data_IF_766335071199
#
_entry.id   IF_766335071199
#
_cell.length_a   1.000
_cell.length_b   1.000
_cell.length_c   1.000
_cell.angle_alpha   90.00
_cell.angle_beta   90.00
_cell.angle_gamma   90.00
#
_symmetry.space_group_name_H-M   'P 1'
#
loop_
_entity.id
_entity.type
_entity.pdbx_description
1 polymer ?
#
# COMPACT_ATOMS: atom_id res chain seq x y z
N UNK A 1 -25.32 8.93 -20.54
CA UNK A 1 -25.38 7.79 -20.22
C UNK A 1 -24.47 6.68 -20.41
N UNK A 2 -24.63 5.60 -19.49
CA UNK A 2 -23.28 4.15 -19.24
C UNK A 2 -23.49 3.45 -19.95
N UNK A 3 -22.39 2.73 -20.39
CA UNK A 3 -22.28 1.31 -21.01
C UNK A 3 -22.69 1.78 -23.00
N UNK A 4 -22.06 2.83 -23.34
CA UNK A 4 -21.72 3.04 -24.70
C UNK A 4 -20.43 2.20 -25.58
N UNK A 5 -20.85 1.66 -26.95
CA UNK A 5 -19.85 1.10 -27.34
C UNK A 5 -19.51 2.85 -28.42
N UNK A 6 -19.99 2.99 -28.48
CA UNK A 6 -19.60 4.45 -29.96
C UNK A 6 -20.25 5.61 -28.93
N UNK A 7 -19.76 6.86 -28.99
CA UNK A 7 -20.09 7.92 -28.67
C UNK A 7 -19.54 8.86 -29.35
N UNK A 8 -20.71 9.88 -29.45
CA UNK A 8 -20.45 11.20 -30.14
C UNK A 8 -19.21 11.74 -30.47
N UNK A 9 -18.74 12.60 -31.04
CA UNK A 9 -17.40 13.29 -31.49
C UNK A 9 -17.15 14.20 -29.95
N UNK A 10 -18.06 14.93 -29.80
CA UNK A 10 -17.94 15.90 -28.15
C UNK A 10 -17.28 15.41 -27.71
N UNK A 11 -17.20 13.78 -27.31
CA UNK A 11 -16.80 13.57 -26.21
C UNK A 11 -15.29 12.17 -26.35
N UNK A 12 -14.77 12.54 -27.61
CA UNK A 12 -13.64 11.94 -28.00
C UNK A 12 -12.84 12.55 -27.09
N UNK A 13 -12.66 13.45 -26.66
CA UNK A 13 -11.28 14.57 -26.37
C UNK A 13 -11.13 13.66 -25.19
N UNK A 14 -12.48 13.78 -23.87
CA UNK A 14 -12.31 13.40 -22.36
C UNK A 14 -11.83 12.19 -22.56
N UNK A 15 -12.75 11.04 -23.40
CA UNK A 15 -12.39 9.69 -23.46
C UNK A 15 -10.92 9.33 -23.51
N UNK A 16 -9.88 9.66 -24.95
CA UNK A 16 -8.85 9.95 -25.04
C UNK A 16 -7.82 9.92 -23.90
N UNK A 17 -8.53 11.50 -23.00
CA UNK A 17 -7.90 11.53 -21.47
C UNK A 17 -7.69 10.23 -20.67
N UNK A 18 -9.26 10.24 -20.31
CA UNK A 18 -9.70 8.89 -19.82
C UNK A 18 -8.52 7.47 -20.25
N UNK A 19 -8.97 7.27 -21.43
CA UNK A 19 -7.81 6.13 -21.96
C UNK A 19 -6.29 6.32 -21.51
N UNK A 20 -5.96 7.31 -21.48
CA UNK A 20 -4.32 7.76 -21.51
C UNK A 20 -4.46 7.32 -20.06
N UNK A 21 -5.08 8.08 -19.02
CA UNK A 21 -5.47 7.65 -17.82
C UNK A 21 -5.20 5.79 -16.97
N UNK A 22 -6.02 5.04 -17.70
CA UNK A 22 -6.03 4.67 -17.57
C UNK A 22 -4.67 3.03 -17.95
N UNK A 23 -4.17 3.30 -18.88
CA UNK A 23 -2.73 3.41 -19.13
C UNK A 23 -2.12 3.49 -18.28
N UNK A 24 -1.67 4.80 -17.74
CA UNK A 24 -1.07 4.69 -16.22
C UNK A 24 -1.03 4.31 -15.08
N UNK A 25 -2.36 3.52 -14.93
CA UNK A 25 -2.27 3.01 -13.75
C UNK A 25 -2.09 1.39 -14.28
N UNK A 26 -2.16 1.08 -15.10
CA UNK A 26 -1.40 0.01 -15.20
C UNK A 26 0.22 -0.11 -14.80
N UNK A 27 0.46 0.71 -15.64
CA UNK A 27 1.97 0.98 -15.38
C UNK A 27 2.53 1.10 -13.92
N UNK A 28 1.54 2.00 -13.39
CA UNK A 28 1.76 1.67 -11.92
C UNK A 28 1.31 0.50 -11.26
N UNK A 29 0.68 -0.42 -11.32
CA UNK A 29 0.64 -1.53 -10.93
C UNK A 29 1.61 -2.13 -11.20
N UNK A 30 2.08 -2.56 -12.34
CA UNK A 30 3.87 -3.47 -12.84
C UNK A 30 5.22 -2.38 -11.37
N UNK A 31 4.97 -1.23 -11.40
CA UNK A 31 6.10 -1.21 -10.97
C UNK A 31 6.18 -0.92 -9.08
N UNK A 32 4.41 -1.01 -8.81
CA UNK A 32 4.30 -1.50 -7.26
C UNK A 32 5.01 -3.14 -6.90
N UNK A 33 4.58 -3.97 -8.03
CA UNK A 33 4.12 -5.39 -7.97
C UNK A 33 5.86 -5.48 -8.23
N UNK A 34 6.81 -5.08 -9.10
CA UNK A 34 8.29 -5.19 -8.76
C UNK A 34 8.83 -4.09 -7.52
N UNK A 35 8.54 -2.96 -6.83
CA UNK A 35 8.67 -2.55 -5.61
C UNK A 35 8.86 -3.05 -4.40
N UNK A 36 7.86 -4.39 -4.28
CA UNK A 36 7.66 -5.63 -3.43
C UNK A 36 8.57 -6.44 -3.66
N UNK A 37 8.99 -7.15 -4.79
CA UNK A 37 9.81 -8.08 -4.87
C UNK A 37 11.08 -7.74 -4.57
N UNK A 38 11.26 -6.51 -5.11
CA UNK A 38 13.08 -5.48 -4.91
C UNK A 38 13.00 -5.41 -3.33
N UNK A 39 11.85 -5.14 -2.08
CA UNK A 39 11.95 -4.89 -0.60
C UNK A 39 12.41 -6.22 -0.07
N UNK A 40 11.66 -7.60 -0.46
CA UNK A 40 11.99 -8.88 -0.14
C UNK A 40 13.79 -9.41 -0.64
N UNK A 41 13.62 -9.26 -1.71
CA UNK A 41 15.19 -9.62 -2.56
C UNK A 41 16.29 -8.73 -1.50
N UNK A 42 16.24 -7.54 -1.50
CA UNK A 42 17.42 -6.86 -0.69
C UNK A 42 17.11 -6.87 1.31
N UNK A 43 16.35 -7.50 1.62
CA UNK A 43 16.58 -7.80 2.99
C UNK A 43 16.58 -6.52 3.65
N UNK A 44 16.36 -5.59 3.53
CA UNK A 44 16.92 -3.98 4.56
C UNK A 44 16.35 -4.18 5.81
N UNK A 45 17.17 -4.10 6.76
CA UNK A 45 16.50 -3.83 8.66
C UNK A 45 16.06 -2.86 8.66
N UNK A 46 15.31 -2.68 9.52
CA UNK A 46 14.95 -1.44 10.03
C UNK A 46 15.91 -0.84 11.27
N UNK A 47 16.14 0.11 11.12
CA UNK A 47 17.31 0.99 11.99
C UNK A 47 16.69 1.41 13.15
N UNK A 48 15.46 2.23 13.08
CA UNK A 48 14.40 2.39 13.99
C UNK A 48 13.57 2.20 14.13
N UNK A 49 12.61 2.04 15.05
CA UNK A 49 11.88 1.95 15.49
C UNK A 49 10.96 3.38 15.55
N UNK A 50 9.76 3.05 15.08
CA UNK A 50 8.33 4.34 15.66
C UNK A 50 7.93 4.11 16.85
N UNK A 51 8.08 5.39 17.16
CA UNK A 51 7.56 5.44 18.47
C UNK A 51 6.28 6.12 18.82
N UNK A 52 5.47 4.99 18.64
CA UNK A 52 3.83 5.28 18.73
C UNK A 52 3.34 4.49 19.72
N UNK A 53 2.23 5.43 20.06
CA UNK A 53 1.43 4.84 21.15
C UNK A 53 0.83 3.18 21.03
N UNK A 54 0.27 2.77 19.59
CA UNK A 54 0.37 1.52 19.49
C UNK A 54 0.94 -0.01 19.76
N UNK A 55 1.29 -0.74 20.38
CA UNK A 55 1.57 -1.28 21.18
C UNK A 55 2.15 -2.75 19.92
N UNK A 56 1.46 -2.29 18.86
CA UNK A 56 2.54 -3.48 17.84
C UNK A 56 3.77 -3.56 17.09
N UNK A 57 4.12 -1.61 17.60
CA UNK A 57 4.96 -1.29 17.09
C UNK A 57 6.11 -1.30 17.70
N UNK A 58 5.91 -1.54 19.21
CA UNK A 58 7.06 -2.06 20.39
C UNK A 58 7.31 -3.25 20.53
N UNK A 59 6.67 -4.28 19.97
CA UNK A 59 7.35 -5.81 19.43
C UNK A 59 8.34 -5.51 18.30
N UNK A 60 9.07 -7.14 18.48
CA UNK A 60 10.10 -6.91 17.26
C UNK A 60 9.67 -6.92 16.05
N UNK A 61 10.58 -6.59 14.81
CA UNK A 61 10.17 -6.88 13.78
C UNK A 61 11.25 -8.12 13.03
N UNK A 62 11.05 -9.12 12.57
CA UNK A 62 9.85 -9.72 13.02
C UNK A 62 9.32 -9.95 14.10
N UNK A 63 7.86 -10.45 14.69
CA UNK A 63 6.97 -10.45 15.73
C UNK A 63 7.49 -11.67 16.28
N UNK A 64 7.72 -12.17 17.37
CA UNK A 64 8.10 -13.91 17.99
C UNK A 64 6.78 -14.59 17.87
N UNK A 65 6.87 -15.94 17.90
CA UNK A 65 5.33 -16.59 17.83
C UNK A 65 4.74 -16.27 18.85
N UNK A 66 5.46 -15.98 20.56
CA UNK A 66 4.86 -15.59 21.73
C UNK A 66 5.48 -14.43 22.10
N UNK A 67 4.96 -13.52 21.69
CA UNK A 67 5.03 -11.77 22.10
C UNK A 67 4.44 -11.30 23.46
N UNK A 68 3.10 -11.84 24.69
CA UNK A 68 2.23 -11.26 24.99
C UNK A 68 2.62 -12.67 25.95
N UNK A 69 3.85 -12.62 26.59
CA UNK A 69 4.27 -13.44 27.71
C UNK A 69 3.03 -12.97 29.33
N UNK A 70 3.45 -11.85 28.93
CA UNK A 70 2.73 -10.87 30.36
C UNK A 70 1.32 -9.96 29.97
N UNK A 71 1.06 -9.60 30.89
CA UNK A 71 -0.42 -8.47 30.24
C UNK A 71 0.46 -6.71 30.41
N UNK A 72 -0.02 -6.34 29.25
CA UNK A 72 0.38 -4.71 29.31
C UNK A 72 -0.27 -4.47 30.68
N UNK A 73 0.57 -3.85 31.47
CA UNK A 73 0.15 -3.06 32.09
C UNK A 73 -0.62 -1.22 32.07
N UNK A 74 -1.97 -1.23 31.98
CA UNK A 74 -2.62 -0.18 31.62
C UNK A 74 -2.97 0.85 32.89
N UNK A 75 -2.15 2.03 32.52
CA UNK A 75 -2.20 2.74 33.38
C UNK A 75 -3.38 3.78 33.00
N UNK A 76 -4.70 2.98 33.93
CA UNK A 76 -5.77 3.94 33.92
C UNK A 76 -5.63 4.82 34.68
N UNK A 77 -5.56 6.09 34.55
CA UNK A 77 -6.10 7.40 35.49
C UNK A 77 -7.38 8.02 35.32
#
# INVERSE_FOLDING_TARGET
PRRYIIYSDFILFWNNISSMGSMMTIMFIFMFMYSIIEMLNSKRKIIMMIKSNNNEWKNNSPILNHTNKETIFMFNK
#
